data_IF_453161159274
#
_entry.id   IF_453161159274
#
_cell.length_a   1.000
_cell.length_b   1.000
_cell.length_c   1.000
_cell.angle_alpha   90.00
_cell.angle_beta   90.00
_cell.angle_gamma   90.00
#
_symmetry.space_group_name_H-M   'P 1'
#
loop_
_entity.id
_entity.type
_entity.pdbx_description
1 polymer ?
#
# COMPACT_ATOMS: atom_id res chain seq x y z
N UNK A 1 9.86 -44.30 -35.65
CA UNK A 1 9.74 -42.96 -35.68
C UNK A 1 8.66 -42.23 -35.31
N UNK A 2 8.60 -42.05 -33.79
CA UNK A 2 7.99 -41.52 -33.23
C UNK A 2 8.28 -40.18 -32.43
N UNK A 3 7.73 -39.30 -32.67
CA UNK A 3 7.44 -37.86 -32.35
C UNK A 3 7.93 -37.39 -31.73
N UNK A 4 9.24 -36.51 -30.98
CA UNK A 4 9.56 -35.41 -30.34
C UNK A 4 8.08 -34.64 -29.75
N UNK A 5 7.68 -34.72 -29.09
CA UNK A 5 7.06 -33.43 -28.38
C UNK A 5 7.55 -32.39 -27.73
N UNK A 6 7.78 -31.38 -28.28
CA UNK A 6 8.57 -30.06 -27.41
C UNK A 6 7.63 -29.36 -27.30
N UNK A 7 7.51 -29.18 -25.85
CA UNK A 7 6.43 -28.20 -25.44
C UNK A 7 7.66 -26.74 -25.26
N UNK A 8 6.99 -26.28 -26.11
CA UNK A 8 7.40 -25.09 -25.99
C UNK A 8 6.73 -24.07 -24.77
N UNK A 9 8.29 -23.78 -23.48
CA UNK A 9 7.13 -22.76 -22.67
C UNK A 9 6.93 -21.77 -23.19
N UNK A 10 6.44 -21.14 -22.99
CA UNK A 10 6.30 -19.85 -23.01
C UNK A 10 5.68 -19.05 -21.39
N UNK A 11 6.32 -18.76 -20.65
CA UNK A 11 6.40 -17.35 -20.10
C UNK A 11 4.91 -17.08 -19.02
N UNK A 12 4.20 -17.37 -18.14
CA UNK A 12 5.20 -16.84 -16.55
C UNK A 12 4.22 -17.46 -15.57
N UNK A 13 4.98 -18.57 -14.57
CA UNK A 13 4.40 -19.45 -13.77
C UNK A 13 3.97 -18.69 -12.68
N UNK A 14 3.22 -17.36 -12.80
CA UNK A 14 2.73 -16.51 -11.72
C UNK A 14 1.33 -16.87 -11.26
N UNK A 15 0.51 -16.40 -10.50
CA UNK A 15 -0.50 -17.31 -9.89
C UNK A 15 -1.74 -16.21 -10.53
N UNK A 16 -2.52 -16.60 -10.78
CA UNK A 16 -3.64 -15.29 -10.72
C UNK A 16 -3.92 -14.13 -9.94
N UNK A 17 -3.82 -14.77 -8.55
CA UNK A 17 -3.79 -13.79 -7.64
C UNK A 17 -2.75 -12.72 -7.72
N UNK A 18 -1.42 -13.31 -8.00
CA UNK A 18 -0.22 -12.44 -8.48
C UNK A 18 -0.01 -11.63 -9.64
N UNK A 19 -1.23 -12.08 -10.82
CA UNK A 19 -1.60 -11.34 -11.77
C UNK A 19 -1.78 -10.31 -11.77
N UNK A 20 -3.27 -10.28 -10.66
CA UNK A 20 -4.30 -9.39 -10.46
C UNK A 20 -3.70 -8.27 -9.27
N UNK A 21 -2.30 -8.33 -8.49
CA UNK A 21 -1.88 -7.67 -8.27
C UNK A 21 -0.71 -6.64 -8.84
N UNK A 22 0.05 -7.76 -9.44
CA UNK A 22 1.17 -7.14 -10.48
C UNK A 22 0.31 -5.85 -11.69
N UNK A 23 -1.02 -6.01 -11.77
CA UNK A 23 -1.94 -5.48 -12.59
C UNK A 23 -2.50 -3.82 -12.11
N UNK A 24 -2.75 -3.87 -10.87
CA UNK A 24 -2.91 -2.70 -10.15
C UNK A 24 -1.95 -1.28 -10.34
N UNK A 25 -0.73 -1.80 -10.43
CA UNK A 25 0.40 -0.79 -10.81
C UNK A 25 -0.26 0.03 -11.87
N UNK A 26 -1.04 -0.36 -13.07
CA UNK A 26 -1.11 0.51 -14.20
C UNK A 26 -2.32 0.98 -14.06
N UNK A 27 -3.26 1.15 -13.22
CA UNK A 27 -4.41 1.53 -12.81
C UNK A 27 -4.32 3.38 -12.46
N UNK A 28 -5.22 3.93 -12.43
CA UNK A 28 -5.93 4.99 -12.01
C UNK A 28 -5.73 4.88 -10.64
N UNK A 29 -5.36 6.43 -9.86
CA UNK A 29 -4.45 6.21 -8.57
C UNK A 29 -6.01 6.05 -7.55
N UNK A 30 -7.12 6.49 -8.00
CA UNK A 30 -8.23 6.55 -7.24
C UNK A 30 -8.50 4.44 -7.93
N UNK A 31 -8.51 3.86 -8.72
CA UNK A 31 -9.15 2.67 -8.86
C UNK A 31 -7.95 1.34 -7.62
N UNK A 32 -6.63 1.96 -8.08
CA UNK A 32 -5.78 1.39 -7.53
C UNK A 32 -6.29 0.84 -5.61
N UNK A 33 -6.57 2.26 -5.39
CA UNK A 33 -6.85 2.75 -3.62
C UNK A 33 -8.31 1.60 -3.70
N UNK A 34 -8.96 1.91 -4.58
CA UNK A 34 -10.48 1.28 -4.03
C UNK A 34 -10.36 -0.31 -4.57
N UNK A 35 -9.38 -0.78 -5.93
CA UNK A 35 -9.06 -2.17 -5.37
C UNK A 35 -8.49 -2.81 -4.56
N UNK A 36 -7.57 -2.15 -3.84
CA UNK A 36 -6.81 -2.33 -2.50
C UNK A 36 -7.90 -2.67 -1.37
N UNK A 37 -9.52 -1.34 -1.58
CA UNK A 37 -10.02 -1.27 -0.59
C UNK A 37 -10.83 -2.90 -0.05
N UNK A 38 -10.90 -3.20 -1.37
CA UNK A 38 -12.02 -4.28 -1.99
C UNK A 38 -11.07 -5.87 -1.69
N UNK A 39 -9.72 -5.91 -1.64
CA UNK A 39 -8.74 -6.66 -2.00
C UNK A 39 -8.24 -7.47 -0.69
N UNK A 40 -7.74 -6.35 0.69
CA UNK A 40 -7.28 -6.30 1.68
C UNK A 40 -8.11 -6.71 2.28
N UNK A 41 -9.19 -6.90 3.20
CA UNK A 41 -10.17 -7.29 3.64
C UNK A 41 -10.19 -8.77 3.66
N UNK A 42 -9.91 -10.12 2.58
CA UNK A 42 -9.98 -10.86 2.39
C UNK A 42 -8.94 -11.99 2.51
N UNK A 43 -8.20 -11.27 2.79
CA UNK A 43 -6.72 -11.57 2.42
C UNK A 43 -6.10 -12.66 3.55
N UNK A 44 -5.87 -13.81 3.32
CA UNK A 44 -5.16 -14.79 4.39
C UNK A 44 -3.45 -14.51 4.34
N UNK A 45 -2.89 -14.25 5.22
CA UNK A 45 -1.17 -14.53 4.88
C UNK A 45 -0.69 -15.95 5.63
N UNK A 46 0.31 -16.19 4.71
CA UNK A 46 1.21 -17.44 5.16
C UNK A 46 3.02 -16.74 4.88
N UNK A 47 3.23 -17.70 5.71
CA UNK A 47 5.41 -17.56 5.29
C UNK A 47 5.61 -18.82 4.53
N UNK A 48 6.35 -18.92 3.77
CA UNK A 48 7.20 -19.81 3.24
C UNK A 48 8.16 -20.09 4.44
N UNK A 49 9.09 -21.73 3.62
CA UNK A 49 9.86 -21.81 4.92
C UNK A 49 11.58 -21.25 4.45
N UNK A 50 11.43 -19.82 3.38
CA UNK A 50 12.52 -19.27 3.52
C UNK A 50 12.09 -17.10 3.97
N UNK A 51 10.47 -17.51 4.44
CA UNK A 51 10.24 -16.29 4.62
C UNK A 51 9.76 -15.00 4.48
N UNK A 52 9.41 -15.60 2.94
CA UNK A 52 8.56 -14.79 2.30
C UNK A 52 7.27 -14.53 2.47
N UNK A 53 6.78 -13.24 2.54
CA UNK A 53 5.11 -13.28 3.16
C UNK A 53 4.09 -13.47 1.80
N UNK A 54 3.46 -14.52 1.96
CA UNK A 54 2.54 -14.53 0.92
C UNK A 54 1.20 -14.44 1.72
N UNK A 55 -0.10 -14.14 0.23
CA UNK A 55 -1.32 -14.20 0.63
C UNK A 55 -2.41 -14.73 0.09
N UNK A 56 -3.04 -15.55 0.52
CA UNK A 56 -4.66 -15.91 -0.11
C UNK A 56 -5.36 -15.23 -0.43
N UNK A 57 -6.46 -15.36 -1.45
CA UNK A 57 -7.67 -14.75 -1.22
C UNK A 57 -8.99 -15.85 -1.84
N UNK A 58 -10.10 -15.77 -1.54
CA UNK A 58 -10.79 -17.04 -1.71
C UNK A 58 -11.35 -16.97 -3.45
N UNK A 59 -11.25 -15.68 -4.22
CA UNK A 59 -11.73 -15.56 -5.44
C UNK A 59 -10.42 -16.13 -6.06
N UNK A 60 -9.09 -15.65 -6.23
CA UNK A 60 -8.52 -15.79 -7.15
C UNK A 60 -7.51 -17.07 -6.60
N UNK A 61 -6.99 -17.90 -7.52
CA UNK A 61 -6.35 -19.06 -7.23
C UNK A 61 -4.80 -18.88 -6.89
N UNK A 62 -4.70 -19.26 -6.34
CA UNK A 62 -2.92 -19.20 -6.11
C UNK A 62 -2.39 -18.42 -5.02
N UNK A 63 -1.29 -17.91 -4.38
CA UNK A 63 -0.63 -16.98 -3.72
C UNK A 63 -0.35 -15.98 -4.44
N UNK A 64 -0.05 -14.59 -4.03
CA UNK A 64 0.29 -13.18 -4.19
C UNK A 64 1.41 -12.90 -2.89
N UNK A 65 2.62 -12.26 -3.37
CA UNK A 65 3.21 -11.54 -2.83
C UNK A 65 2.77 -10.59 -1.95
N UNK A 66 2.78 -10.27 -0.66
CA UNK A 66 2.23 -9.35 0.34
C UNK A 66 3.37 -8.35 0.23
N UNK A 67 4.50 -8.66 0.24
CA UNK A 67 5.74 -7.25 -0.03
C UNK A 67 5.37 -6.43 -1.33
N UNK A 68 4.80 -7.05 -2.88
CA UNK A 68 4.33 -6.53 -4.35
C UNK A 68 2.86 -5.50 -3.61
N UNK A 69 2.48 -6.44 -2.88
CA UNK A 69 1.04 -5.35 -2.11
C UNK A 69 1.51 -4.21 -1.51
N UNK A 70 2.49 -4.60 -0.45
CA UNK A 70 2.83 -3.26 0.33
C UNK A 70 3.20 -2.36 -0.25
N UNK A 71 4.18 -2.40 -1.13
CA UNK A 71 4.49 -1.82 -2.16
C UNK A 71 3.48 -0.66 -2.83
N UNK A 72 2.77 -1.10 -3.79
CA UNK A 72 1.50 -0.74 -4.21
C UNK A 72 0.54 0.25 -3.17
N UNK A 73 0.58 -0.28 -1.89
CA UNK A 73 -0.44 0.29 -0.92
C UNK A 73 1.09 1.73 -0.32
N UNK A 74 2.02 1.82 -0.56
CA UNK A 74 2.64 2.80 0.27
C UNK A 74 3.29 3.94 -1.07
N UNK A 75 3.47 3.43 -2.50
CA UNK A 75 3.04 4.31 -3.85
C UNK A 75 2.02 4.55 -3.67
N UNK A 76 1.03 4.25 -3.35
CA UNK A 76 -0.31 4.73 -3.49
C UNK A 76 -0.67 6.03 -2.79
N UNK A 77 0.28 5.83 -1.46
CA UNK A 77 0.32 7.09 -0.37
C UNK A 77 0.79 8.33 -0.70
N UNK A 78 2.25 8.20 -1.93
CA UNK A 78 3.00 8.76 -2.22
C UNK A 78 2.23 9.46 -3.35
N UNK A 79 1.62 9.03 -4.15
CA UNK A 79 0.94 9.71 -4.89
C UNK A 79 -0.14 10.30 -4.97
N UNK A 80 -0.93 10.28 -3.82
CA UNK A 80 -2.25 11.58 -3.07
C UNK A 80 -1.53 12.57 -3.45
N UNK A 81 -0.42 12.58 -2.79
CA UNK A 81 0.43 14.24 -2.81
C UNK A 81 1.26 14.28 -4.36
N UNK A 82 1.61 13.81 -4.78
CA UNK A 82 2.33 14.24 -6.11
C UNK A 82 1.05 14.38 -7.48
N UNK A 83 0.28 13.82 -7.57
CA UNK A 83 -1.26 14.10 -8.28
C UNK A 83 -1.88 14.59 -8.05
N UNK A 84 -1.91 15.51 -6.62
CA UNK A 84 -2.69 15.87 -5.56
C UNK A 84 -4.28 15.61 -5.92
N UNK A 85 -3.98 14.15 -5.51
CA UNK A 85 -5.26 13.45 -5.21
C UNK A 85 -6.87 14.28 -4.52
N UNK A 86 -8.09 13.54 -4.45
CA UNK A 86 -9.15 14.37 -4.16
C UNK A 86 -9.40 13.94 -2.41
N UNK A 87 -9.94 14.55 -1.62
CA UNK A 87 -9.82 14.98 -0.61
C UNK A 87 -10.79 13.05 -0.20
N UNK A 88 -11.58 13.12 -0.91
CA UNK A 88 -12.36 11.45 -1.09
C UNK A 88 -10.79 10.54 -1.57
N UNK A 89 -10.17 9.98 -2.23
CA UNK A 89 -9.07 9.85 -2.62
C UNK A 89 -8.14 9.39 -1.12
N UNK A 90 -8.03 10.46 -0.86
CA UNK A 90 -6.80 10.14 0.26
C UNK A 90 -7.13 9.85 1.53
N UNK A 91 -8.66 9.95 2.24
CA UNK A 91 -9.72 9.53 2.91
C UNK A 91 -9.60 8.07 2.79
N UNK A 92 -10.38 8.05 1.96
CA UNK A 92 -10.10 6.29 0.92
C UNK A 92 -8.81 5.30 1.32
N UNK A 93 -7.54 5.93 1.39
CA UNK A 93 -6.38 5.53 1.63
C UNK A 93 -6.00 5.29 2.94
N UNK A 94 -6.47 6.16 4.08
CA UNK A 94 -5.76 6.09 5.02
C UNK A 94 -7.18 5.00 5.81
N UNK A 95 -7.85 4.59 5.00
CA UNK A 95 -8.48 3.65 5.63
C UNK A 95 -8.59 2.59 5.79
N UNK A 96 -7.26 2.13 5.12
CA UNK A 96 -6.64 1.32 4.30
C UNK A 96 -5.36 0.81 5.77
N UNK A 97 -4.62 1.50 6.36
CA UNK A 97 -3.70 1.69 7.43
C UNK A 97 -3.78 0.65 8.42
N UNK A 98 -5.22 0.49 8.94
CA UNK A 98 -5.02 -0.74 10.25
C UNK A 98 -5.41 -2.28 9.22
N UNK A 99 -5.64 -2.04 7.96
CA UNK A 99 -6.02 -3.39 7.09
C UNK A 99 -4.36 -3.93 6.55
N UNK A 100 -3.86 -2.82 6.01
CA UNK A 100 -2.64 -3.22 5.45
C UNK A 100 -1.65 -3.69 7.01
N UNK A 101 -1.79 -2.88 7.83
CA UNK A 101 -0.80 -3.00 9.32
C UNK A 101 -1.53 -4.42 9.86
N UNK A 102 -2.38 -5.29 9.64
CA UNK A 102 -3.28 -6.34 10.19
C UNK A 102 -2.33 -7.15 9.96
N UNK A 103 -1.92 -7.37 8.53
CA UNK A 103 -1.89 -8.18 7.47
C UNK A 103 -0.32 -8.32 7.92
N UNK A 104 0.41 -7.19 7.86
CA UNK A 104 1.93 -7.60 8.22
C UNK A 104 2.36 -8.19 9.82
N UNK A 105 1.50 -7.40 10.81
CA UNK A 105 1.08 -7.89 11.87
C UNK A 105 1.13 -9.63 11.72
N UNK A 106 0.22 -10.16 11.66
CA UNK A 106 -0.14 -11.58 10.87
C UNK A 106 0.93 -12.10 10.92
N UNK A 107 1.54 -11.85 9.49
CA UNK A 107 2.83 -12.78 8.96
C UNK A 107 3.67 -12.08 9.58
N UNK A 108 3.95 -11.49 10.30
CA UNK A 108 5.02 -11.33 11.25
C UNK A 108 5.04 -12.20 12.63
N UNK A 109 3.63 -12.14 13.23
CA UNK A 109 3.57 -13.73 14.37
C UNK A 109 3.81 -15.01 13.46
N UNK A 110 2.99 -15.37 12.29
CA UNK A 110 3.81 -16.44 11.44
C UNK A 110 5.31 -16.58 11.43
N UNK A 111 5.59 -15.70 11.26
CA UNK A 111 7.38 -15.90 10.89
C UNK A 111 8.12 -16.14 12.17
N UNK A 112 8.15 -15.35 13.49
CA UNK A 112 8.37 -15.53 14.58
C UNK A 112 8.12 -17.06 15.13
N UNK A 113 7.11 -17.31 14.53
CA UNK A 113 6.28 -19.10 15.39
C UNK A 113 7.68 -20.07 14.37
N UNK A 114 7.54 -19.64 13.18
CA UNK A 114 7.95 -20.68 12.05
C UNK A 114 10.01 -20.56 12.18
N UNK A 115 10.20 -19.05 12.78
CA UNK A 115 12.28 -19.52 13.36
C UNK A 115 11.98 -20.31 14.38
N UNK A 116 10.78 -19.99 15.58
CA UNK A 116 11.18 -20.94 16.67
C UNK A 116 11.08 -22.36 16.67
N UNK A 117 9.97 -22.75 15.70
CA UNK A 117 9.65 -24.06 16.16
C UNK A 117 10.77 -24.52 14.68
N UNK A 118 11.42 -24.06 13.56
CA UNK A 118 12.35 -24.67 13.04
C UNK A 118 11.91 -24.74 11.36
N UNK A 119 10.84 -24.35 10.78
CA UNK A 119 10.15 -24.67 9.83
C UNK A 119 10.46 -23.41 9.12
N UNK A 120 10.77 -21.96 9.44
CA UNK A 120 11.57 -21.38 8.79
C UNK A 120 12.88 -20.58 9.05
N UNK A 121 13.60 -20.94 7.74
CA UNK A 121 15.46 -20.93 7.98
C UNK A 121 15.61 -19.83 6.67
N UNK A 122 15.83 -18.10 7.36
CA UNK A 122 15.78 -16.81 6.04
C UNK A 122 17.56 -17.21 5.55
N UNK A 123 17.52 -17.02 4.34
CA UNK A 123 18.86 -16.72 3.91
C UNK A 123 19.43 -15.81 4.58
N UNK A 124 20.91 -15.85 4.20
CA UNK A 124 21.73 -15.39 4.84
C UNK A 124 21.72 -13.38 4.82
N UNK A 125 21.65 -12.57 5.41
CA UNK A 125 21.27 -11.37 5.21
C UNK A 125 22.27 -10.88 4.33
N UNK A 126 22.30 -10.59 3.21
CA UNK A 126 23.01 -9.44 2.90
C UNK A 126 23.32 -8.35 3.25
N UNK A 127 23.93 -8.05 3.91
CA UNK A 127 24.17 -6.35 4.63
C UNK A 127 23.90 -5.19 3.93
N UNK A 128 22.50 -4.96 3.63
CA UNK A 128 21.96 -4.17 3.07
C UNK A 128 21.32 -2.75 3.82
N UNK A 129 21.87 -2.35 4.81
CA UNK A 129 21.69 -0.93 5.91
C UNK A 129 20.05 -1.25 6.18
N UNK A 130 19.39 -0.34 6.26
CA UNK A 130 17.98 -0.48 7.31
C UNK A 130 16.94 -0.61 6.64
N UNK A 131 16.68 -1.62 6.24
CA UNK A 131 15.45 -2.09 5.68
C UNK A 131 14.57 -0.98 5.63
N UNK A 132 13.86 -0.21 6.85
CA UNK A 132 13.28 0.61 6.89
C UNK A 132 13.45 2.06 5.68
N UNK A 133 14.67 2.49 5.50
CA UNK A 133 15.52 3.22 4.75
C UNK A 133 15.39 3.04 3.53
N UNK A 134 15.81 1.65 3.55
CA UNK A 134 15.58 1.27 1.66
C UNK A 134 14.21 1.21 1.52
N UNK A 135 13.31 1.42 2.71
CA UNK A 135 11.45 1.21 1.66
C UNK A 135 11.20 0.04 1.93
N UNK A 136 11.89 -1.11 2.26
CA UNK A 136 11.03 -2.60 2.53
C UNK A 136 9.49 -2.08 3.26
N UNK A 137 8.75 -2.99 2.51
CA UNK A 137 6.83 -2.59 2.82
C UNK A 137 6.71 -2.92 4.41
N UNK A 138 7.30 -4.44 4.86
CA UNK A 138 7.55 -5.22 6.13
C UNK A 138 7.98 -4.12 6.96
N UNK A 139 9.14 -3.47 7.18
CA UNK A 139 9.78 -2.63 7.97
C UNK A 139 8.80 -1.53 8.19
N UNK A 140 8.42 -0.79 7.01
CA UNK A 140 8.28 0.66 6.80
C UNK A 140 6.30 0.27 7.67
N UNK A 141 5.73 -0.59 7.28
CA UNK A 141 4.41 -1.24 7.77
C UNK A 141 4.48 -1.22 9.23
N UNK A 142 5.62 -1.85 9.73
CA UNK A 142 5.33 -2.20 10.82
C UNK A 142 6.11 -1.73 12.25
N UNK A 143 6.99 -0.73 11.39
CA UNK A 143 6.83 0.92 11.59
C UNK A 143 6.54 1.97 12.46
N UNK A 144 4.87 1.50 11.80
CA UNK A 144 3.90 3.20 11.56
C UNK A 144 4.81 4.28 10.36
N UNK A 145 5.24 3.92 9.61
CA UNK A 145 6.17 5.19 9.58
C UNK A 145 5.38 5.46 7.84
N UNK A 146 4.19 4.30 7.48
CA UNK A 146 3.50 4.72 6.20
C UNK A 146 2.18 5.80 6.80
N UNK A 147 1.77 5.71 8.45
CA UNK A 147 0.45 6.13 8.87
C UNK A 147 0.18 7.32 8.38
N UNK A 148 -0.81 7.64 7.67
CA UNK A 148 -1.37 9.02 7.26
C UNK A 148 -0.40 9.65 5.97
N UNK A 149 0.09 8.75 5.26
CA UNK A 149 0.86 9.48 4.91
C UNK A 149 0.06 9.94 3.31
N UNK A 150 -1.20 9.36 2.94
CA UNK A 150 -2.10 10.04 1.96
C UNK A 150 -2.48 11.29 2.17
N UNK A 151 -1.87 11.79 3.57
CA UNK A 151 -2.79 13.26 3.87
C UNK A 151 -1.67 14.30 3.98
N UNK A 152 -0.57 14.48 3.68
CA UNK A 152 0.37 15.06 3.10
C UNK A 152 0.23 15.80 2.00
N UNK A 153 0.32 17.13 2.02
CA UNK A 153 0.01 18.15 0.71
C UNK A 153 1.26 18.75 0.65
N UNK A 154 1.51 19.36 -0.57
CA UNK A 154 2.12 20.23 -0.89
C UNK A 154 2.22 21.55 -0.51
N UNK A 155 2.71 22.51 -0.12
CA UNK A 155 2.76 23.79 0.86
C UNK A 155 1.98 24.75 0.20
N UNK A 156 1.65 24.91 -0.95
CA UNK A 156 1.06 25.88 -1.82
C UNK A 156 -0.58 25.17 -2.09
N UNK A 157 -0.53 24.11 -1.98
CA UNK A 157 -2.11 23.28 -1.82
C UNK A 157 -2.60 23.58 -0.60
N UNK A 158 -1.78 23.16 0.47
CA UNK A 158 -2.36 22.71 1.51
C UNK A 158 -3.13 24.77 2.05
N UNK A 159 -1.93 25.80 2.06
CA UNK A 159 -2.15 26.90 2.17
C UNK A 159 -3.34 27.35 1.13
N UNK A 160 -3.64 26.70 -0.01
CA UNK A 160 -5.29 27.36 -0.80
C UNK A 160 -6.30 26.41 0.34
N UNK A 161 -6.21 25.52 0.50
CA UNK A 161 -7.26 25.05 1.65
C UNK A 161 -7.38 25.32 2.90
N UNK A 162 -6.59 25.92 3.76
CA UNK A 162 -6.47 25.98 4.57
C UNK A 162 -5.71 26.95 5.76
N UNK A 163 -5.52 28.38 4.74
CA UNK A 163 -3.99 29.31 4.68
C UNK A 163 -3.35 28.64 6.06
N UNK A 164 -3.07 29.56 6.73
CA UNK A 164 -2.76 29.40 8.32
C UNK A 164 -3.06 28.46 9.42
N UNK A 165 -4.33 27.46 9.29
CA UNK A 165 -4.72 26.69 10.10
C UNK A 165 -3.92 25.65 10.56
N UNK A 166 -3.45 25.39 12.06
CA UNK A 166 -2.55 24.41 12.45
C UNK A 166 -2.63 23.09 11.78
N UNK A 167 -0.94 22.20 10.88
CA UNK A 167 -0.87 21.25 10.25
C UNK A 167 -0.73 20.08 11.78
N UNK A 168 -0.98 18.88 11.40
CA UNK A 168 -0.69 17.80 12.15
C UNK A 168 1.26 17.87 12.32
N UNK A 169 2.26 18.34 11.20
CA UNK A 169 3.37 18.79 11.24
C UNK A 169 3.63 18.52 9.96
N UNK A 170 5.08 18.44 9.54
CA UNK A 170 5.61 18.65 7.98
C UNK A 170 6.54 17.40 8.20
N UNK A 171 6.85 17.18 6.64
CA UNK A 171 7.85 15.71 6.08
C UNK A 171 8.99 16.90 5.45
N UNK A 172 9.95 16.44 5.68
CA UNK A 172 10.84 17.18 4.43
C UNK A 172 11.54 15.82 3.96
N UNK A 173 12.16 16.12 2.01
CA UNK A 173 12.80 15.22 2.19
C UNK A 173 13.15 15.64 0.33
N UNK A 174 14.42 15.33 0.08
CA UNK A 174 14.68 15.59 -1.60
C UNK A 174 14.86 16.95 -2.15
N UNK A 175 14.69 17.87 -1.07
CA UNK A 175 14.74 19.18 -1.44
C UNK A 175 13.09 19.97 -1.49
N UNK A 176 11.68 19.05 -0.84
CA UNK A 176 10.55 19.58 -0.95
C UNK A 176 9.98 19.36 0.54
N UNK A 177 9.49 19.89 0.53
CA UNK A 177 9.04 20.15 1.83
C UNK A 177 7.00 19.77 1.93
N UNK A 178 6.65 18.98 2.69
CA UNK A 178 4.95 18.74 2.65
C UNK A 178 4.42 18.80 4.25
N UNK A 179 3.36 19.23 4.07
CA UNK A 179 2.53 19.56 4.93
C UNK A 179 1.88 18.43 5.44
N UNK A 180 1.57 17.99 6.48
CA UNK A 180 0.63 16.70 7.46
C UNK A 180 -0.72 17.74 7.35
N UNK A 181 -1.98 17.28 7.21
CA UNK A 181 -3.23 17.68 7.47
C UNK A 181 -3.72 16.60 8.11
N UNK A 182 -4.83 17.22 9.19
CA UNK A 182 -5.10 16.08 10.09
C UNK A 182 -6.55 15.28 9.39
N UNK A 183 -7.14 14.79 9.69
CA UNK A 183 -8.19 13.48 8.86
C UNK A 183 -9.56 14.81 9.06
N UNK A 184 -9.68 15.17 10.28
CA UNK A 184 -10.65 16.30 10.59
C UNK A 184 -10.60 17.11 9.17
N UNK A 185 -9.39 18.15 8.75
CA UNK A 185 -9.49 19.33 8.30
C UNK A 185 -9.52 18.95 6.72
N UNK A 186 -9.09 17.24 6.47
CA UNK A 186 -9.42 16.79 4.89
C UNK A 186 -11.18 16.56 5.01
N UNK A 187 -11.92 15.63 6.10
CA UNK A 187 -13.14 15.81 6.38
C UNK A 187 -14.05 16.75 5.60
N UNK A 188 -13.91 17.88 6.92
CA UNK A 188 -14.13 19.56 6.68
C UNK A 188 -14.19 19.88 5.34
N UNK A 189 -12.71 20.02 4.78
CA UNK A 189 -12.91 20.15 3.73
C UNK A 189 -13.49 19.51 2.26
N UNK A 190 -13.57 18.65 2.50
CA UNK A 190 -14.22 17.59 0.98
C UNK A 190 -15.88 17.72 1.43
N UNK A 191 -16.46 18.05 2.49
CA UNK A 191 -17.68 18.38 3.05
C UNK A 191 -17.81 19.71 2.86
N UNK A 192 -17.16 20.70 2.84
CA UNK A 192 -17.48 21.87 1.57
C UNK A 192 -17.46 21.95 0.90
N UNK A 193 -16.52 21.50 0.16
CA UNK A 193 -16.63 21.26 -1.51
C UNK A 193 -18.24 20.56 -2.31
N UNK A 194 -18.50 19.34 -1.57
CA UNK A 194 -19.65 18.73 -1.95
C UNK A 194 -20.78 19.60 -1.47
N UNK A 195 -20.71 20.63 -0.63
CA UNK A 195 -22.02 21.70 -0.06
C UNK A 195 -21.76 22.54 -1.23
N UNK A 196 -20.92 22.82 -2.18
CA UNK A 196 -20.32 24.09 -2.60
C UNK A 196 -20.98 24.01 -4.60
N UNK A 197 -20.79 22.57 -4.33
CA UNK A 197 -21.19 21.31 -5.92
C UNK A 197 -23.05 22.14 -5.75
N UNK A 198 -23.81 21.65 -4.64
CA UNK A 198 -25.26 21.66 -4.86
C UNK A 198 -26.38 22.96 -5.12
N UNK A 199 -25.20 24.09 -4.82
CA UNK A 199 -26.23 25.44 -4.87
C UNK A 199 -26.16 25.92 -6.52
N UNK A 200 -25.30 24.99 -7.29
CA UNK A 200 -25.26 25.31 -8.61
C UNK A 200 -26.14 24.65 -9.92
N UNK A 201 -26.85 23.98 -9.37
CA UNK A 201 -27.73 22.57 -9.88
C UNK A 201 -29.62 23.16 -9.55
N UNK A 202 -29.69 24.28 -9.03
CA UNK A 202 -30.94 24.25 -9.22
C UNK A 202 -30.94 25.96 -9.12
#
# INVERSE_FOLDING_TARGET
>A
MHSTSTSEGTSSGQSPLQIHIDELSSLTLHDTIQSLAHLLPELTTSITPTGERLVTHPTYEGTGKLDDLGVLYLRAADRCTRERASFKTRLMHISLDSMIEALYASSQEQLDKGLEDGTVHLPPSLDEGCACCNGEPFAVILSGFHEGNALLFWEDEYKAFWGEEESRGERYGLGETWIWASREQVERAMAREEASVIPSML
#
